data_IF_317068114209
#
_entry.id   IF_317068114209
#
_cell.length_a   1.000
_cell.length_b   1.000
_cell.length_c   1.000
_cell.angle_alpha   90.00
_cell.angle_beta   90.00
_cell.angle_gamma   90.00
#
_symmetry.space_group_name_H-M   'P 1'
#
loop_
_entity.id
_entity.type
_entity.pdbx_description
1 polymer ?
#
# COMPACT_ATOMS: atom_id res chain seq x y z
N UNK A 1 -3.15 -35.80 23.76
CA UNK A 1 -1.94 -35.36 22.94
C UNK A 1 -0.53 -35.18 23.97
N UNK A 2 0.40 -35.91 23.54
CA UNK A 2 1.36 -36.00 24.51
C UNK A 2 2.42 -34.32 24.14
N UNK A 3 2.78 -34.13 25.64
CA UNK A 3 3.31 -32.63 25.78
C UNK A 3 5.20 -32.85 25.17
N UNK A 4 5.94 -32.18 24.88
CA UNK A 4 6.85 -32.23 24.33
C UNK A 4 7.92 -32.44 25.64
N UNK A 5 7.49 -31.95 26.69
CA UNK A 5 8.90 -32.85 27.56
C UNK A 5 8.65 -34.66 28.01
N UNK A 6 7.84 -35.16 27.07
CA UNK A 6 8.59 -36.66 26.90
C UNK A 6 8.85 -37.23 25.97
N UNK A 7 9.71 -36.19 25.40
CA UNK A 7 10.67 -36.24 24.44
C UNK A 7 12.31 -36.35 24.92
N UNK A 8 12.88 -37.63 24.80
CA UNK A 8 13.91 -38.18 25.18
C UNK A 8 15.01 -36.95 24.49
N UNK A 9 15.84 -36.03 25.19
CA UNK A 9 17.11 -35.34 24.79
C UNK A 9 17.29 -34.53 24.99
N UNK A 10 15.42 -33.18 25.29
CA UNK A 10 15.85 -32.02 25.45
C UNK A 10 16.34 -31.57 26.45
N UNK A 11 17.03 -30.53 26.10
CA UNK A 11 17.44 -29.10 27.38
C UNK A 11 16.84 -28.63 27.61
N UNK A 12 17.01 -28.23 28.84
CA UNK A 12 16.07 -26.84 29.42
C UNK A 12 15.58 -25.55 29.04
N UNK A 13 16.91 -25.22 28.01
CA UNK A 13 17.26 -24.45 27.43
C UNK A 13 15.71 -24.69 26.27
N UNK A 14 16.23 -25.43 25.12
CA UNK A 14 15.75 -25.93 23.85
C UNK A 14 14.26 -26.33 24.22
N UNK A 15 13.64 -26.63 25.37
CA UNK A 15 12.68 -27.04 25.89
C UNK A 15 11.92 -25.26 26.15
N UNK A 16 12.27 -24.42 26.71
CA UNK A 16 11.72 -23.02 27.26
C UNK A 16 11.48 -22.41 25.29
N UNK A 17 12.53 -22.51 25.11
CA UNK A 17 12.65 -21.81 23.52
C UNK A 17 11.20 -22.17 22.43
N UNK A 18 11.16 -24.20 22.75
CA UNK A 18 10.24 -24.32 22.02
C UNK A 18 9.06 -24.26 22.06
N UNK A 19 8.39 -24.13 23.21
CA UNK A 19 7.36 -23.62 24.61
C UNK A 19 7.12 -22.00 24.34
N UNK A 20 8.07 -21.45 24.10
CA UNK A 20 8.29 -19.67 23.48
C UNK A 20 7.64 -19.66 21.96
N UNK A 21 8.43 -20.58 21.28
CA UNK A 21 7.82 -20.61 19.70
C UNK A 21 6.39 -21.17 19.53
N UNK A 22 5.69 -21.89 20.63
CA UNK A 22 4.63 -22.61 20.54
C UNK A 22 4.24 -24.11 20.39
N UNK A 23 5.08 -24.17 20.49
CA UNK A 23 5.19 -25.73 20.53
C UNK A 23 5.05 -26.77 21.33
N UNK A 24 3.93 -26.57 21.72
CA UNK A 24 3.43 -27.00 23.20
C UNK A 24 3.45 -29.18 23.31
N UNK A 25 3.28 -29.13 21.94
CA UNK A 25 2.53 -30.87 21.84
C UNK A 25 3.61 -31.26 20.45
N UNK A 26 3.89 -32.80 21.11
CA UNK A 26 5.11 -33.15 20.17
C UNK A 26 4.17 -33.92 18.51
N UNK A 27 2.80 -33.68 18.67
CA UNK A 27 2.20 -33.68 17.37
C UNK A 27 2.26 -32.48 16.05
N UNK A 28 2.16 -30.96 17.03
CA UNK A 28 3.04 -29.60 15.91
C UNK A 28 4.24 -29.87 16.03
N UNK A 29 5.13 -30.32 16.84
CA UNK A 29 6.76 -31.02 16.39
C UNK A 29 6.76 -32.15 14.77
N UNK A 30 6.29 -32.96 15.27
CA UNK A 30 6.07 -34.11 13.91
C UNK A 30 5.87 -33.51 12.57
N UNK A 31 5.08 -32.34 12.53
CA UNK A 31 4.72 -31.87 11.22
C UNK A 31 5.19 -30.24 10.74
N UNK A 32 5.96 -30.23 11.47
CA UNK A 32 7.60 -29.21 11.05
C UNK A 32 8.59 -29.76 10.11
N UNK A 33 8.71 -28.90 9.43
CA UNK A 33 10.24 -29.13 9.06
C UNK A 33 11.28 -28.35 9.28
N UNK A 34 12.54 -29.23 9.86
CA UNK A 34 13.41 -28.83 10.53
C UNK A 34 14.14 -27.24 10.54
N UNK A 35 14.53 -27.24 9.15
CA UNK A 35 14.49 -25.86 8.75
C UNK A 35 13.68 -24.32 9.15
N UNK A 36 12.27 -24.87 8.95
CA UNK A 36 10.87 -23.85 9.32
C UNK A 36 11.13 -23.97 10.87
N UNK A 37 11.48 -25.16 11.82
CA UNK A 37 11.72 -25.37 13.28
C UNK A 37 12.80 -24.02 13.13
N UNK A 38 13.93 -23.93 12.95
CA UNK A 38 15.17 -23.76 13.18
C UNK A 38 14.94 -22.12 12.73
N UNK A 39 13.77 -21.49 12.18
CA UNK A 39 13.48 -19.81 11.66
C UNK A 39 12.75 -20.03 12.99
N UNK A 40 11.61 -20.44 13.21
CA UNK A 40 11.00 -20.06 14.10
C UNK A 40 11.63 -19.93 15.75
N UNK A 41 12.27 -20.56 15.96
CA UNK A 41 13.36 -20.99 17.54
C UNK A 41 14.49 -19.63 17.09
N UNK A 42 14.75 -19.35 15.67
CA UNK A 42 15.94 -18.35 16.10
C UNK A 42 15.07 -16.88 15.82
N UNK A 43 14.24 -16.69 15.57
CA UNK A 43 13.07 -15.34 16.06
C UNK A 43 12.47 -15.28 17.47
N UNK A 44 12.37 -16.05 18.12
CA UNK A 44 12.01 -16.57 19.49
C UNK A 44 13.13 -16.10 20.34
N UNK A 45 14.22 -16.24 19.96
CA UNK A 45 15.52 -16.54 20.78
C UNK A 45 15.88 -14.74 20.28
N UNK A 46 15.80 -14.55 19.18
CA UNK A 46 16.15 -12.60 18.87
C UNK A 46 14.92 -12.15 19.65
N UNK A 47 13.80 -12.44 19.97
CA UNK A 47 12.95 -11.39 20.85
C UNK A 47 13.12 -11.84 22.61
N UNK A 48 13.26 -13.30 22.96
CA UNK A 48 13.27 -13.44 24.09
C UNK A 48 14.60 -13.91 25.02
N UNK A 49 15.64 -13.83 24.09
CA UNK A 49 16.83 -14.16 24.17
C UNK A 49 16.95 -15.13 25.42
N UNK A 50 15.93 -16.38 24.86
CA UNK A 50 16.23 -17.46 25.90
C UNK A 50 17.08 -18.83 26.53
N UNK A 51 17.99 -18.80 24.83
CA UNK A 51 19.23 -19.45 24.87
C UNK A 51 20.18 -19.11 24.69
N UNK A 52 21.70 -18.94 24.62
CA UNK A 52 22.80 -18.68 24.39
C UNK A 52 22.74 -18.45 22.93
N UNK A 53 22.58 -20.19 22.30
CA UNK A 53 22.51 -19.92 21.17
C UNK A 53 21.61 -20.89 20.74
N UNK A 54 21.05 -21.04 19.13
CA UNK A 54 19.63 -21.87 18.92
C UNK A 54 19.97 -23.48 18.24
N UNK A 55 18.88 -24.09 18.86
CA UNK A 55 19.90 -25.42 18.68
C UNK A 55 20.22 -25.81 16.83
N UNK A 56 21.01 -26.79 16.50
CA UNK A 56 21.72 -26.35 14.88
C UNK A 56 20.63 -27.54 14.34
N UNK A 57 20.72 -27.49 13.18
CA UNK A 57 19.56 -27.78 11.89
C UNK A 57 19.82 -29.37 12.21
N UNK A 58 20.82 -30.14 12.65
CA UNK A 58 20.93 -31.77 12.93
C UNK A 58 20.52 -32.36 13.78
N UNK A 59 20.42 -31.43 15.38
CA UNK A 59 20.24 -31.55 16.30
C UNK A 59 18.12 -31.03 16.17
N UNK A 60 17.82 -30.53 15.27
CA UNK A 60 16.40 -30.72 15.49
C UNK A 60 15.60 -31.49 14.82
N UNK A 61 16.31 -32.22 13.73
CA UNK A 61 16.22 -33.55 13.18
C UNK A 61 15.89 -34.61 13.75
N UNK A 62 17.02 -34.83 14.89
CA UNK A 62 16.80 -35.49 15.50
C UNK A 62 15.36 -35.89 16.63
N UNK A 63 15.09 -34.41 17.31
CA UNK A 63 14.11 -33.87 18.30
C UNK A 63 12.95 -34.16 17.55
N UNK A 64 12.72 -34.05 15.62
CA UNK A 64 11.54 -33.95 15.39
C UNK A 64 11.22 -35.32 15.03
N UNK A 65 12.49 -36.54 14.60
CA UNK A 65 12.37 -37.90 14.45
C UNK A 65 11.65 -38.62 16.02
N UNK A 66 12.56 -37.75 17.18
CA UNK A 66 11.83 -38.46 18.44
C UNK A 66 10.26 -37.90 18.39
N UNK A 67 10.27 -37.32 17.76
CA UNK A 67 8.54 -36.72 18.17
C UNK A 67 7.54 -37.31 17.35
N UNK A 68 8.08 -37.47 16.61
CA UNK A 68 7.53 -38.85 15.34
C UNK A 68 7.02 -40.25 15.79
N UNK A 69 8.11 -40.73 16.47
CA UNK A 69 8.25 -41.86 16.96
C UNK A 69 6.90 -41.65 18.37
N UNK A 70 7.44 -40.73 19.00
CA UNK A 70 6.24 -40.55 20.28
C UNK A 70 4.95 -40.42 20.10
N UNK A 71 4.46 -39.26 18.61
CA UNK A 71 3.30 -39.34 18.73
C UNK A 71 2.28 -40.06 17.15
N UNK A 72 3.15 -41.47 16.56
CA UNK A 72 2.55 -42.13 16.27
C UNK A 72 2.43 -42.15 14.88
N UNK A 73 2.55 -40.53 14.16
CA UNK A 73 2.58 -39.90 13.00
C UNK A 73 3.84 -40.66 12.19
N UNK A 74 3.74 -41.78 11.31
CA UNK A 74 4.50 -41.97 10.37
C UNK A 74 4.61 -41.48 8.97
N UNK A 75 3.73 -40.36 9.18
CA UNK A 75 3.62 -39.13 7.51
C UNK A 75 4.67 -39.21 7.08
N UNK A 76 4.98 -39.69 6.08
CA UNK A 76 6.11 -39.45 5.24
C UNK A 76 5.21 -38.69 4.20
N UNK A 77 5.98 -37.62 4.61
CA UNK A 77 5.55 -35.87 3.98
C UNK A 77 4.20 -36.48 2.60
N UNK A 78 3.30 -36.38 2.70
CA UNK A 78 2.52 -36.46 1.36
C UNK A 78 2.80 -35.34 0.08
N UNK A 79 3.34 -36.44 -0.87
CA UNK A 79 4.17 -36.41 -1.90
C UNK A 79 2.99 -35.08 -3.09
N UNK A 80 2.33 -34.08 -2.50
CA UNK A 80 0.76 -33.83 -2.90
C UNK A 80 0.99 -32.24 -3.17
N UNK A 81 2.84 -32.04 -2.83
CA UNK A 81 3.09 -30.26 -2.58
C UNK A 81 4.19 -30.18 -3.50
N UNK A 82 4.51 -30.99 -4.50
CA UNK A 82 5.82 -30.77 -5.72
C UNK A 82 5.36 -29.70 -6.08
N UNK A 83 6.13 -28.12 -5.69
CA UNK A 83 6.25 -27.16 -5.80
C UNK A 83 8.03 -26.83 -5.54
N UNK A 84 8.63 -27.48 -5.04
CA UNK A 84 9.64 -26.98 -3.82
C UNK A 84 10.72 -28.18 -3.81
N UNK A 85 11.04 -29.32 -5.27
CA UNK A 85 11.98 -29.28 -5.26
C UNK A 85 13.13 -28.78 -5.91
N UNK A 86 13.47 -27.61 -5.61
CA UNK A 86 14.62 -26.59 -5.44
C UNK A 86 15.75 -26.66 -4.66
N UNK A 87 15.38 -27.64 -2.86
CA UNK A 87 16.43 -27.60 -2.16
C UNK A 87 16.40 -29.10 -1.97
N UNK A 88 16.90 -29.89 -2.93
CA UNK A 88 17.93 -31.25 -2.77
C UNK A 88 19.19 -31.16 -3.38
N UNK A 89 19.92 -30.27 -3.87
CA UNK A 89 20.70 -30.57 -4.29
C UNK A 89 21.85 -29.53 -3.53
N UNK A 90 23.04 -30.36 -2.89
CA UNK A 90 23.76 -29.71 -2.41
C UNK A 90 24.75 -28.98 -3.41
N UNK A 91 25.45 -27.96 -3.33
CA UNK A 91 26.21 -27.13 -4.03
C UNK A 91 25.34 -25.82 -4.91
N UNK A 92 24.08 -25.98 -4.71
CA UNK A 92 23.28 -24.66 -5.33
C UNK A 92 24.22 -23.42 -5.47
N UNK A 93 25.43 -23.17 -4.58
CA UNK A 93 25.98 -22.08 -5.40
C UNK A 93 26.72 -22.15 -5.92
N UNK A 94 27.54 -23.22 -6.60
CA UNK A 94 28.56 -23.77 -7.71
C UNK A 94 27.32 -23.44 -9.11
N UNK A 95 26.41 -23.83 -8.90
CA UNK A 95 25.05 -24.22 -10.17
C UNK A 95 24.63 -22.67 -10.57
N UNK A 96 24.39 -21.70 -9.22
CA UNK A 96 24.01 -20.00 -9.79
C UNK A 96 25.48 -19.73 -10.58
N UNK A 97 26.71 -19.82 -10.13
CA UNK A 97 27.46 -19.42 -10.75
C UNK A 97 27.87 -19.77 -12.12
N UNK A 98 27.31 -20.90 -12.46
CA UNK A 98 27.17 -21.55 -13.69
C UNK A 98 25.79 -21.29 -15.04
N UNK A 99 24.80 -20.48 -14.03
CA UNK A 99 23.91 -20.73 -14.34
C UNK A 99 23.84 -19.37 -15.91
N UNK A 100 23.05 -19.80 -16.89
CA UNK A 100 22.74 -18.28 -17.90
C UNK A 100 21.84 -17.44 -17.41
N UNK A 101 22.24 -16.52 -17.33
CA UNK A 101 21.76 -15.20 -16.89
C UNK A 101 20.85 -14.76 -17.83
N UNK A 102 20.11 -14.45 -17.78
CA UNK A 102 18.62 -13.97 -18.60
C UNK A 102 18.79 -12.47 -18.75
N UNK A 103 19.64 -11.62 -20.34
CA UNK A 103 19.61 -10.57 -20.67
C UNK A 103 18.34 -10.05 -21.06
N UNK A 104 17.62 -9.16 -20.95
CA UNK A 104 16.63 -8.08 -21.18
C UNK A 104 16.74 -7.97 -22.27
N UNK A 105 15.77 -8.28 -23.47
CA UNK A 105 16.09 -7.84 -24.80
C UNK A 105 15.32 -6.57 -24.85
N UNK A 106 16.03 -5.86 -25.46
CA UNK A 106 15.16 -4.33 -25.56
C UNK A 106 14.05 -4.31 -26.97
N UNK A 107 13.38 -3.51 -26.65
CA UNK A 107 11.97 -3.86 -27.55
C UNK A 107 12.62 -3.53 -28.97
N UNK A 108 13.77 -2.57 -29.46
CA UNK A 108 14.08 -2.36 -31.17
C UNK A 108 14.91 -3.42 -31.02
N UNK A 109 15.14 -4.18 -30.91
CA UNK A 109 16.07 -5.45 -31.03
C UNK A 109 14.76 -6.44 -31.59
N UNK A 110 13.72 -6.36 -30.91
CA UNK A 110 12.82 -7.43 -31.33
C UNK A 110 12.22 -6.98 -32.57
N UNK A 111 12.01 -5.59 -32.70
CA UNK A 111 11.18 -4.94 -34.03
C UNK A 111 12.03 -5.27 -35.01
N UNK A 112 13.47 -5.01 -34.81
CA UNK A 112 14.29 -5.32 -36.06
C UNK A 112 14.23 -6.27 -36.61
N UNK A 113 14.56 -7.65 -35.47
CA UNK A 113 14.58 -8.77 -35.50
C UNK A 113 13.09 -9.86 -36.01
N UNK A 114 12.54 -8.78 -36.20
CA UNK A 114 10.98 -9.09 -36.15
C UNK A 114 10.37 -10.56 -35.22
N UNK A 115 11.12 -10.35 -33.60
CA UNK A 115 11.18 -11.60 -33.12
C UNK A 115 9.94 -11.12 -32.25
N UNK A 116 8.74 -12.36 -32.39
CA UNK A 116 7.38 -12.16 -31.52
C UNK A 116 7.34 -12.42 -30.15
N UNK A 117 6.63 -12.30 -29.34
CA UNK A 117 6.58 -11.94 -27.93
C UNK A 117 6.62 -14.04 -27.82
N UNK A 118 6.02 -14.88 -28.30
CA UNK A 118 6.02 -15.81 -28.49
C UNK A 118 7.60 -16.63 -28.80
N UNK A 119 8.09 -15.69 -29.12
CA UNK A 119 10.19 -16.02 -30.17
C UNK A 119 10.61 -16.29 -28.92
N UNK A 120 10.13 -15.37 -27.27
CA UNK A 120 11.32 -15.11 -26.30
C UNK A 120 11.19 -16.48 -25.12
N UNK A 121 11.80 -17.41 -25.28
CA UNK A 121 11.72 -18.05 -24.24
C UNK A 121 11.43 -17.88 -22.94
N UNK A 122 10.27 -18.52 -22.35
CA UNK A 122 10.28 -18.06 -20.69
C UNK A 122 11.55 -18.75 -19.67
N UNK A 123 11.90 -17.51 -19.14
CA UNK A 123 12.62 -18.00 -18.09
C UNK A 123 12.54 -17.52 -16.72
N UNK A 124 12.28 -18.73 -15.96
CA UNK A 124 12.48 -17.84 -14.39
C UNK A 124 12.89 -17.18 -13.80
N UNK A 125 12.09 -15.91 -12.87
CA UNK A 125 13.12 -15.19 -12.75
C UNK A 125 13.53 -15.50 -11.25
N UNK A 126 14.58 -15.38 -11.05
CA UNK A 126 15.18 -15.96 -10.22
C UNK A 126 15.16 -14.63 -8.80
N UNK A 127 14.44 -13.55 -8.72
CA UNK A 127 14.27 -13.24 -7.81
C UNK A 127 13.21 -13.57 -6.49
N UNK A 128 11.96 -14.17 -6.87
CA UNK A 128 11.37 -14.91 -6.28
C UNK A 128 11.86 -15.67 -5.46
N UNK A 129 13.58 -16.62 -6.05
CA UNK A 129 14.24 -17.67 -5.38
C UNK A 129 14.52 -17.33 -4.40
N UNK A 130 16.07 -15.87 -4.32
CA UNK A 130 16.78 -14.94 -3.70
C UNK A 130 16.09 -15.27 -1.88
N UNK A 131 14.50 -14.45 -1.78
CA UNK A 131 13.95 -14.50 -0.94
C UNK A 131 13.82 -16.10 -0.01
N UNK A 132 14.28 -17.60 -1.14
CA UNK A 132 14.41 -18.72 -0.30
C UNK A 132 15.85 -19.40 -0.08
N UNK A 133 16.98 -18.41 -0.56
CA UNK A 133 18.20 -19.22 -0.41
C UNK A 133 18.97 -18.38 0.52
N UNK A 134 18.31 -17.25 0.85
CA UNK A 134 19.41 -16.73 2.26
C UNK A 134 20.82 -16.15 1.74
N UNK A 135 20.88 -16.10 0.45
CA UNK A 135 21.87 -15.68 -0.44
C UNK A 135 22.11 -13.96 -0.08
N UNK A 136 22.55 -13.38 0.98
CA UNK A 136 22.59 -12.27 1.20
C UNK A 136 24.04 -11.61 0.77
N UNK A 137 24.16 -12.37 -0.29
CA UNK A 137 25.42 -11.73 -1.38
C UNK A 137 24.83 -10.94 -2.40
N UNK A 138 24.78 -9.90 -2.63
CA UNK A 138 24.44 -8.54 -3.46
C UNK A 138 25.60 -9.42 -4.74
N UNK A 139 25.39 -10.03 -5.76
CA UNK A 139 25.83 -10.05 -7.04
C UNK A 139 25.90 -8.47 -7.85
N UNK A 140 27.33 -7.83 -7.55
CA UNK A 140 27.62 -6.64 -7.88
C UNK A 140 26.86 -6.90 -9.36
N UNK A 141 25.93 -6.12 -9.83
CA UNK A 141 25.44 -6.27 -11.42
C UNK A 141 26.40 -5.27 -11.72
N UNK A 142 27.69 -5.54 -12.30
CA UNK A 142 28.14 -4.43 -13.63
C UNK A 142 27.48 -3.88 -14.39
N UNK A 143 27.78 -2.69 -14.37
CA UNK A 143 26.78 -1.41 -15.60
C UNK A 143 27.02 -1.94 -16.69
N UNK A 144 26.15 -2.35 -17.25
CA UNK A 144 26.06 -2.56 -18.64
C UNK A 144 25.64 -1.20 -19.35
N UNK A 145 26.46 -0.21 -19.95
CA UNK A 145 26.16 0.94 -20.57
C UNK A 145 25.25 0.22 -21.78
N UNK A 146 24.14 0.16 -21.60
CA UNK A 146 22.91 0.22 -22.28
C UNK A 146 23.21 1.33 -23.08
N UNK A 147 23.35 1.63 -24.24
CA UNK A 147 23.56 2.65 -25.51
C UNK A 147 21.97 2.03 -25.87
N UNK A 148 21.43 3.39 -25.60
CA UNK A 148 19.58 2.80 -26.63
C UNK A 148 18.69 3.92 -26.24
N UNK A 149 18.72 5.25 -26.08
CA UNK A 149 17.76 6.09 -26.19
C UNK A 149 16.11 5.21 -26.73
N UNK A 150 15.28 5.61 -25.88
CA UNK A 150 13.64 5.73 -26.43
C UNK A 150 12.74 4.98 -25.38
N UNK A 151 12.87 5.33 -24.17
CA UNK A 151 11.64 5.86 -23.44
C UNK A 151 11.59 7.55 -23.00
N UNK A 152 10.32 8.21 -23.60
CA UNK A 152 10.09 8.95 -23.50
C UNK A 152 9.26 9.31 -21.89
N UNK A 153 10.05 8.66 -21.00
CA UNK A 153 10.10 9.41 -19.80
C UNK A 153 10.63 11.25 -19.92
N UNK A 154 9.51 11.90 -19.01
CA UNK A 154 9.71 13.39 -19.24
C UNK A 154 11.01 13.72 -18.79
N UNK A 155 11.06 14.65 -20.14
CA UNK A 155 12.14 15.54 -20.12
C UNK A 155 13.35 16.43 -18.42
N UNK A 156 14.57 16.01 -18.62
CA UNK A 156 15.56 16.95 -18.18
C UNK A 156 15.96 16.88 -16.32
N UNK A 157 16.05 16.02 -15.91
CA UNK A 157 17.48 16.39 -14.72
C UNK A 157 18.16 15.18 -14.64
N UNK A 158 19.15 14.95 -16.18
CA UNK A 158 20.27 14.10 -15.10
C UNK A 158 21.06 14.71 -14.79
N UNK A 159 21.12 15.00 -13.58
CA UNK A 159 21.51 15.59 -12.72
C UNK A 159 21.76 14.19 -11.11
N UNK A 160 22.42 13.10 -11.41
CA UNK A 160 23.00 12.06 -10.01
C UNK A 160 22.57 13.01 -9.10
N UNK A 161 21.35 13.08 -8.15
CA UNK A 161 21.32 13.99 -6.89
C UNK A 161 22.16 13.05 -5.88
N UNK A 162 23.91 13.35 -6.16
CA UNK A 162 24.46 12.84 -5.31
C UNK A 162 24.04 13.59 -3.86
N UNK A 163 24.07 12.89 -2.64
CA UNK A 163 23.37 13.43 -1.52
C UNK A 163 24.58 14.16 -1.23
N UNK A 164 24.54 15.46 -1.28
CA UNK A 164 25.83 15.97 -0.51
C UNK A 164 26.05 15.85 0.64
N UNK A 165 27.34 15.08 0.95
CA UNK A 165 27.69 14.57 2.28
C UNK A 165 28.00 15.96 3.30
N UNK A 166 28.61 16.94 2.62
CA UNK A 166 28.79 18.16 3.29
C UNK A 166 27.35 18.50 4.53
N UNK A 167 26.54 18.44 3.38
CA UNK A 167 24.66 18.71 4.21
C UNK A 167 24.58 17.84 5.33
N UNK A 168 25.04 16.55 6.05
CA UNK A 168 24.48 15.09 6.31
C UNK A 168 25.14 15.86 7.72
N UNK A 169 24.67 16.23 8.86
CA UNK A 169 25.39 16.41 9.54
C UNK A 169 25.76 15.56 10.39
N UNK A 170 26.97 14.61 10.93
CA UNK A 170 27.34 13.72 11.98
C UNK A 170 25.99 13.51 13.15
N UNK A 171 25.93 12.06 13.62
CA UNK A 171 24.95 12.00 14.77
C UNK A 171 25.58 12.40 16.15
N UNK A 172 26.38 13.05 16.32
CA UNK A 172 26.82 14.07 17.43
C UNK A 172 26.24 15.41 17.13
N UNK A 173 25.99 16.07 16.39
CA UNK A 173 25.79 17.27 16.08
C UNK A 173 24.49 16.93 15.93
N UNK A 174 23.33 16.04 16.27
CA UNK A 174 22.35 16.00 16.47
C UNK A 174 21.83 15.70 18.05
N UNK A 175 22.71 15.30 18.77
CA UNK A 175 23.04 14.98 19.76
C UNK A 175 22.70 16.03 21.07
N UNK A 176 23.41 17.67 20.37
CA UNK A 176 23.55 18.50 21.26
C UNK A 176 22.28 19.19 21.13
N UNK A 177 21.44 19.44 22.39
CA UNK A 177 20.57 19.56 22.74
C UNK A 177 20.32 21.43 22.47
N UNK A 178 21.52 22.03 21.97
CA UNK A 178 21.91 23.56 21.82
C UNK A 178 21.86 24.15 20.30
N UNK A 179 21.50 22.58 19.83
CA UNK A 179 22.03 23.01 18.12
C UNK A 179 20.57 24.05 17.09
N UNK A 180 20.81 24.59 17.02
CA UNK A 180 19.53 25.34 16.50
C UNK A 180 18.53 24.58 15.33
N UNK A 181 17.80 24.49 15.06
CA UNK A 181 16.91 24.13 14.56
C UNK A 181 16.68 24.40 12.98
N UNK A 182 17.26 22.92 12.17
CA UNK A 182 17.33 23.98 10.51
C UNK A 182 16.09 24.15 10.05
N UNK A 183 16.04 25.39 9.53
CA UNK A 183 15.25 26.26 8.99
C UNK A 183 15.06 25.12 7.46
N UNK A 184 14.26 24.91 6.80
CA UNK A 184 13.81 24.25 5.90
C UNK A 184 14.03 25.36 4.73
N UNK A 185 15.01 25.40 3.37
CA UNK A 185 15.08 26.27 2.33
C UNK A 185 13.71 26.74 1.84
N UNK A 186 13.63 27.79 2.02
CA UNK A 186 12.24 28.18 1.45
C UNK A 186 11.90 28.40 -0.10
N UNK A 187 12.90 28.34 -0.86
CA UNK A 187 12.89 28.20 -1.93
C UNK A 187 12.63 26.43 -3.06
N UNK A 188 13.04 25.38 -2.13
CA UNK A 188 13.07 24.31 -2.75
C UNK A 188 12.20 23.36 -3.06
N UNK A 189 11.87 22.97 -4.07
CA UNK A 189 11.21 22.00 -5.21
C UNK A 189 9.36 22.18 -4.68
N UNK A 190 8.58 22.29 -5.93
CA UNK A 190 6.97 22.47 -5.49
C UNK A 190 6.98 20.81 -5.15
N UNK A 191 7.91 19.67 -6.03
CA UNK A 191 7.52 17.70 -5.37
C UNK A 191 7.77 18.03 -3.80
N UNK A 192 8.33 18.38 -3.35
CA UNK A 192 9.29 18.53 -1.90
C UNK A 192 7.74 19.45 -0.87
N UNK A 193 7.59 20.68 -1.43
CA UNK A 193 6.00 21.47 -0.76
C UNK A 193 4.86 20.31 -0.70
N UNK A 194 4.65 19.34 -1.10
CA UNK A 194 3.57 18.79 -1.31
C UNK A 194 3.41 17.74 -0.36
N UNK A 195 5.19 17.35 0.02
CA UNK A 195 5.30 16.21 1.14
C UNK A 195 5.24 16.63 2.60
N UNK A 196 5.41 17.70 2.54
CA UNK A 196 5.69 18.60 4.12
C UNK A 196 4.38 18.49 4.73
N UNK A 197 5.11 18.30 5.99
CA UNK A 197 3.88 18.89 7.14
C UNK A 197 3.10 20.20 6.97
N UNK A 198 2.09 20.85 7.65
CA UNK A 198 1.17 22.13 7.32
C UNK A 198 2.43 23.15 7.81
N UNK A 199 2.86 24.03 7.29
CA UNK A 199 3.30 25.10 7.79
C UNK A 199 2.76 25.34 9.65
N UNK A 200 3.97 25.71 10.35
CA UNK A 200 3.36 26.11 11.88
C UNK A 200 2.55 27.17 11.99
N UNK A 201 2.96 28.38 10.86
CA UNK A 201 2.09 29.64 10.56
C UNK A 201 0.50 28.96 10.07
N UNK A 202 0.05 28.16 9.62
CA UNK A 202 -0.90 27.54 8.86
C UNK A 202 -1.70 27.31 9.80
N UNK A 203 -1.28 26.42 11.48
CA UNK A 203 -2.22 25.90 12.18
C UNK A 203 -1.78 26.80 13.75
N UNK A 204 -1.15 27.63 13.81
CA UNK A 204 -0.92 28.47 14.64
C UNK A 204 -2.26 28.98 15.53
N UNK A 205 -2.47 28.71 16.76
CA UNK A 205 -3.89 29.46 17.59
C UNK A 205 -4.94 28.57 17.39
N UNK A 206 -4.51 27.24 16.46
CA UNK A 206 -5.87 26.32 15.90
C UNK A 206 -5.58 25.07 16.94
N UNK A 207 -6.40 24.97 17.87
CA UNK A 207 -6.62 23.21 18.76
C UNK A 207 -6.71 21.60 17.23
N UNK A 208 -5.51 21.41 18.09
CA UNK A 208 -5.21 19.90 17.35
C UNK A 208 -6.56 19.41 17.10
N UNK A 209 -7.34 19.07 17.77
CA UNK A 209 -9.26 18.30 18.16
C UNK A 209 -9.78 19.36 17.04
N UNK A 210 -9.78 20.32 16.68
CA UNK A 210 -10.45 20.95 15.41
C UNK A 210 -10.76 20.70 14.41
N UNK A 211 -11.72 21.06 13.61
CA UNK A 211 -12.04 20.50 12.42
C UNK A 211 -11.46 21.87 11.76
N UNK A 212 -10.76 22.70 11.74
CA UNK A 212 -10.48 23.80 10.93
C UNK A 212 -8.52 24.00 10.97
N UNK A 213 -8.25 22.60 11.75
CA UNK A 213 -6.71 22.11 12.40
C UNK A 213 -6.60 21.87 10.51
N UNK A 214 -5.48 22.04 9.69
CA UNK A 214 -5.01 21.96 8.48
C UNK A 214 -4.22 20.38 8.93
N UNK A 215 -4.33 19.26 8.39
CA UNK A 215 -4.06 18.05 8.57
C UNK A 215 -3.80 17.65 7.35
N UNK A 216 -2.64 16.55 7.01
CA UNK A 216 -1.90 16.04 6.32
C UNK A 216 -1.65 16.68 4.82
N UNK A 217 -1.32 15.97 4.03
CA UNK A 217 -0.44 16.59 2.67
C UNK A 217 -1.02 17.49 1.70
N UNK A 218 -0.19 18.11 1.02
CA UNK A 218 -1.01 19.02 -0.07
C UNK A 218 -1.19 18.60 -1.31
N UNK A 219 -2.74 18.36 -1.86
CA UNK A 219 -2.87 18.22 -2.99
C UNK A 219 -2.68 19.09 -4.34
N UNK A 220 -1.92 18.20 -5.50
CA UNK A 220 -0.81 19.17 -6.48
C UNK A 220 -2.40 20.01 -7.16
N UNK A 221 -3.72 19.80 -7.41
CA UNK A 221 -3.86 20.71 -8.13
C UNK A 221 -5.48 21.13 -6.88
N UNK A 222 -5.37 21.41 -5.80
CA UNK A 222 -6.20 22.06 -5.23
C UNK A 222 -7.80 22.41 -5.56
N UNK A 223 -7.95 23.46 -6.60
CA UNK A 223 -8.91 24.24 -7.48
C UNK A 223 -9.61 23.04 -7.99
N UNK A 224 -8.68 21.62 -9.19
CA UNK A 224 -9.34 20.81 -9.50
C UNK A 224 -10.73 19.98 -8.60
N UNK A 225 -9.78 19.72 -7.24
CA UNK A 225 -10.54 19.25 -6.39
C UNK A 225 -11.79 19.49 -5.56
N UNK A 226 -11.80 21.36 -5.42
CA UNK A 226 -12.43 22.11 -5.11
C UNK A 226 -14.00 22.11 -6.21
N UNK A 227 -13.88 22.68 -7.60
CA UNK A 227 -14.70 22.65 -8.25
C UNK A 227 -15.14 21.06 -8.22
N UNK A 228 -14.70 20.13 -8.01
CA UNK A 228 -14.81 18.52 -8.23
C UNK A 228 -16.31 18.49 -7.33
N UNK A 229 -15.46 18.83 -5.97
CA UNK A 229 -16.47 18.82 -5.17
C UNK A 229 -17.65 19.65 -5.42
N UNK A 230 -17.67 20.92 -5.40
CA UNK A 230 -18.99 21.41 -5.69
C UNK A 230 -20.00 21.03 -6.79
N UNK A 231 -19.30 20.95 -8.10
CA UNK A 231 -19.85 20.17 -9.00
C UNK A 231 -20.87 18.33 -8.17
N UNK A 232 -20.18 17.70 -7.38
CA UNK A 232 -20.83 16.87 -7.16
C UNK A 232 -21.80 17.30 -6.15
N UNK A 233 -21.86 18.54 -5.17
CA UNK A 233 -22.34 18.75 -4.52
C UNK A 233 -23.85 19.01 -5.19
N UNK A 234 -23.63 20.14 -6.22
CA UNK A 234 -24.42 20.42 -7.03
C UNK A 234 -25.30 19.48 -7.48
N UNK A 235 -25.05 18.22 -8.04
CA UNK A 235 -25.52 16.99 -8.47
C UNK A 235 -26.37 16.28 -7.77
N UNK A 236 -26.14 16.16 -6.63
CA UNK A 236 -26.58 15.05 -5.40
C UNK A 236 -27.92 16.09 -4.91
N UNK A 237 -27.58 17.71 -5.10
CA UNK A 237 -28.66 18.26 -4.37
C UNK A 237 -30.19 18.67 -5.99
N UNK A 238 -29.34 18.75 -7.15
CA UNK A 238 -30.19 18.82 -8.20
C UNK A 238 -31.23 17.63 -8.66
N UNK A 239 -30.67 16.04 -8.24
CA UNK A 239 -31.30 15.08 -8.90
C UNK A 239 -32.52 15.32 -7.81
N UNK A 240 -32.69 15.65 -6.15
CA UNK A 240 -34.15 15.35 -5.75
C UNK A 240 -35.17 16.45 -6.13
N UNK A 241 -34.22 17.63 -6.06
CA UNK A 241 -34.82 18.88 -6.51
C UNK A 241 -35.79 18.49 -8.35
N UNK A 242 -34.99 18.02 -9.31
CA UNK A 242 -35.68 18.09 -10.26
C UNK A 242 -36.97 17.19 -10.36
N UNK A 243 -36.64 15.56 -9.42
CA UNK A 243 -37.85 14.44 -9.23
C UNK A 243 -38.67 15.25 -8.65
N UNK A 244 -38.84 16.10 -7.80
CA UNK A 244 -39.75 16.72 -6.79
C UNK A 244 -40.33 17.76 -7.89
N UNK A 245 -39.60 18.46 -8.83
CA UNK A 245 -39.95 19.69 -9.73
C UNK A 245 -40.55 18.67 -10.96
N UNK A 246 -39.89 17.92 -11.15
CA UNK A 246 -40.74 17.05 -12.24
C UNK A 246 -42.43 16.18 -11.65
N UNK A 247 -42.19 16.12 -11.10
CA UNK A 247 -43.58 15.33 -10.09
C UNK A 247 -44.38 16.34 -9.90
N UNK A 248 -44.06 17.88 -9.97
CA UNK A 248 -44.65 18.68 -9.02
C UNK A 248 -45.42 19.29 -10.69
N UNK A 249 -44.81 19.43 -11.62
CA UNK A 249 -45.00 20.10 -12.93
C UNK A 249 -46.04 19.06 -13.38
N UNK A 250 -46.05 17.81 -13.39
CA UNK A 250 -46.92 16.83 -13.79
C UNK A 250 -48.15 17.11 -13.01
N UNK A 251 -47.96 16.99 -11.82
CA UNK A 251 -49.24 16.80 -11.17
C UNK A 251 -50.10 18.27 -11.27
N UNK A 252 -49.38 19.30 -11.65
CA UNK A 252 -49.99 20.66 -12.42
C UNK A 252 -50.87 20.38 -12.56
N UNK A 253 -50.57 19.44 -14.39
CA UNK A 253 -51.05 19.23 -15.45
C UNK A 253 -52.29 18.37 -15.23
N UNK A 254 -51.95 17.46 -14.14
CA UNK A 254 -53.32 16.73 -14.67
C UNK A 254 -54.25 16.97 -13.17
N UNK A 255 -53.81 16.79 -11.89
CA UNK A 255 -54.40 17.35 -10.86
C UNK A 255 -54.65 19.04 -10.94
N UNK A 256 -55.10 19.81 -11.90
CA UNK A 256 -55.14 21.15 -11.49
C UNK A 256 -55.58 21.99 -10.41
N UNK A 257 -56.83 20.85 -9.96
CA UNK A 257 -57.83 21.25 -9.00
C UNK A 257 -56.77 21.81 -7.44
N UNK A 258 -55.75 21.33 -7.48
CA UNK A 258 -54.70 20.87 -5.98
C UNK A 258 -54.04 21.46 -6.58
N UNK A 259 -53.20 21.49 -7.76
CA UNK A 259 -51.48 22.01 -7.57
C UNK A 259 -51.82 23.46 -8.72
N UNK A 260 -52.55 24.24 -9.03
CA UNK A 260 -52.62 25.21 -9.99
C UNK A 260 -51.40 26.61 -9.51
N UNK A 261 -51.23 26.33 -8.65
CA UNK A 261 -50.04 27.52 -7.63
C UNK A 261 -48.41 26.91 -8.28
N UNK A 262 -48.45 25.60 -8.82
CA UNK A 262 -47.34 25.44 -9.40
C UNK A 262 -46.63 26.36 -9.88
N UNK A 263 -45.47 27.06 -9.97
CA UNK A 263 -45.05 27.89 -11.09
C UNK A 263 -44.32 27.34 -12.26
N UNK A 264 -44.35 27.40 -13.03
CA UNK A 264 -44.25 26.99 -14.37
C UNK A 264 -42.40 27.08 -14.65
N UNK A 265 -41.82 28.09 -13.61
CA UNK A 265 -40.40 28.35 -14.18
C UNK A 265 -39.83 26.98 -13.31
N UNK A 266 -39.96 25.88 -12.81
CA UNK A 266 -39.53 24.89 -12.04
C UNK A 266 -38.81 24.01 -13.41
N UNK A 267 -39.50 23.84 -14.11
CA UNK A 267 -38.83 23.25 -15.31
C UNK A 267 -37.29 23.59 -15.29
N UNK A 268 -36.49 24.43 -15.00
CA UNK A 268 -35.82 25.20 -15.32
C UNK A 268 -34.30 23.97 -14.48
N UNK A 269 -35.03 23.17 -13.51
CA UNK A 269 -34.60 21.99 -12.33
C UNK A 269 -34.18 20.91 -13.55
N UNK A 270 -34.59 20.11 -14.18
CA UNK A 270 -34.84 18.85 -14.69
C UNK A 270 -34.13 19.51 -15.91
N UNK A 271 -34.56 20.92 -16.98
CA UNK A 271 -33.72 20.63 -18.22
C UNK A 271 -32.01 20.90 -17.44
N UNK A 272 -32.06 21.95 -16.48
CA UNK A 272 -30.45 21.84 -15.88
C UNK A 272 -29.59 20.78 -15.59
N UNK A 273 -29.94 19.88 -15.22
CA UNK A 273 -29.78 18.33 -14.52
C UNK A 273 -28.65 17.67 -15.80
N UNK A 274 -29.45 17.85 -16.81
CA UNK A 274 -28.12 16.96 -18.09
C UNK A 274 -26.87 17.79 -18.22
N UNK A 275 -26.93 18.92 -17.84
CA UNK A 275 -25.45 19.93 -18.00
C UNK A 275 -24.98 19.69 -16.78
N UNK A 276 -25.72 19.63 -15.09
CA UNK A 276 -24.96 19.49 -14.32
C UNK A 276 -24.34 17.91 -14.37
N UNK A 277 -25.02 17.11 -14.73
CA UNK A 277 -24.38 15.56 -15.35
C UNK A 277 -23.09 15.48 -15.84
N UNK A 278 -23.40 16.32 -16.63
CA UNK A 278 -22.52 16.11 -17.98
C UNK A 278 -20.82 16.83 -17.18
N UNK A 279 -21.48 17.92 -16.75
CA UNK A 279 -20.15 18.47 -15.95
C UNK A 279 -19.58 17.46 -14.47
N UNK A 280 -20.55 16.89 -14.12
CA UNK A 280 -20.22 15.70 -12.79
C UNK A 280 -19.45 14.72 -13.50
N UNK A 281 -19.47 13.84 -15.03
CA UNK A 281 -19.41 13.09 -15.63
C UNK A 281 -17.84 13.12 -15.89
N UNK A 282 -17.09 14.62 -16.21
CA UNK A 282 -16.12 15.20 -17.17
C UNK A 282 -15.17 15.26 -15.44
N UNK A 283 -15.66 16.22 -14.60
CA UNK A 283 -15.17 16.55 -13.32
C UNK A 283 -14.99 15.18 -12.20
N UNK A 284 -15.70 14.79 -11.69
CA UNK A 284 -16.13 13.52 -10.95
C UNK A 284 -14.72 12.11 -11.60
N UNK A 285 -15.01 12.16 -13.08
CA UNK A 285 -14.23 10.74 -13.47
C UNK A 285 -12.54 11.78 -13.41
N UNK A 286 -12.09 12.91 -13.42
CA UNK A 286 -11.08 13.56 -13.17
C UNK A 286 -10.26 13.41 -11.99
N UNK A 287 -11.23 13.65 -10.88
CA UNK A 287 -10.42 14.08 -9.49
C UNK A 287 -10.02 12.71 -8.79
N UNK A 288 -9.03 12.14 -8.56
CA UNK A 288 -8.32 11.37 -8.10
C UNK A 288 -7.45 11.49 -6.82
N UNK A 289 -7.17 10.97 -5.84
CA UNK A 289 -6.62 10.86 -4.75
C UNK A 289 -5.29 10.90 -5.05
N UNK A 290 -4.02 11.62 -4.12
CA UNK A 290 -2.62 11.40 -4.68
C UNK A 290 -1.71 9.81 -4.21
N UNK A 291 -2.69 9.50 -3.21
CA UNK A 291 -1.67 8.83 -2.15
C UNK A 291 -2.23 7.09 -3.06
N UNK A 292 -3.73 7.04 -3.57
CA UNK A 292 -4.18 5.92 -3.92
C UNK A 292 -4.56 5.94 -5.05
N UNK A 293 -4.76 7.07 -5.92
CA UNK A 293 -4.94 7.25 -7.39
C UNK A 293 -6.47 7.07 -7.51
N UNK A 294 -7.33 6.55 -6.41
CA UNK A 294 -8.88 6.02 -6.58
C UNK A 294 -9.72 7.47 -6.57
N UNK A 295 -10.58 7.27 -7.76
CA UNK A 295 -11.50 8.24 -7.83
C UNK A 295 -12.27 9.31 -6.41
N UNK A 296 -12.21 10.33 -6.51
CA UNK A 296 -12.85 10.41 -5.16
C UNK A 296 -14.54 10.80 -5.05
N UNK A 297 -14.88 11.31 -6.16
CA UNK A 297 -16.03 11.54 -5.96
C UNK A 297 -16.99 10.39 -6.58
N UNK A 298 -16.54 9.69 -6.99
CA UNK A 298 -17.28 8.47 -7.82
C UNK A 298 -17.72 7.38 -6.62
N UNK A 299 -19.12 6.98 -6.37
CA UNK A 299 -19.69 5.86 -5.97
C UNK A 299 -18.54 4.60 -6.18
N UNK A 300 -17.95 4.16 -5.52
CA UNK A 300 -17.58 2.60 -5.82
C UNK A 300 -18.02 1.60 -4.62
N UNK A 301 -18.31 0.24 -4.63
CA UNK A 301 -18.63 -1.23 -3.92
C UNK A 301 -17.56 -1.75 -3.59
N UNK A 302 -16.62 -1.08 -2.19
CA UNK A 302 -15.27 -1.62 -1.83
C UNK A 302 -15.24 -1.25 -0.67
N UNK A 303 -14.70 -1.91 0.45
CA UNK A 303 -14.42 -1.49 1.61
C UNK A 303 -13.69 -0.17 2.21
N UNK A 304 -14.57 0.69 2.54
CA UNK A 304 -14.07 2.44 3.10
C UNK A 304 -13.40 2.51 4.26
N UNK A 305 -12.52 3.23 4.20
CA UNK A 305 -11.61 3.29 5.60
C UNK A 305 -12.62 3.71 6.76
N UNK A 306 -12.54 3.63 7.70
CA UNK A 306 -13.01 3.47 9.25
C UNK A 306 -12.84 5.11 9.58
N UNK A 307 -11.45 5.63 9.30
CA UNK A 307 -11.39 6.89 9.76
C UNK A 307 -12.19 7.83 8.27
N UNK A 308 -12.66 7.33 7.28
CA UNK A 308 -13.08 8.13 6.86
C UNK A 308 -14.52 8.95 7.12
N UNK A 309 -15.03 10.12 6.76
CA UNK A 309 -15.76 10.89 7.34
C UNK A 309 -17.72 10.59 6.61
N UNK A 310 -18.19 9.99 7.69
CA UNK A 310 -19.76 8.96 7.54
C UNK A 310 -20.81 9.95 7.49
N UNK A 311 -21.86 9.63 6.88
CA UNK A 311 -23.22 10.26 7.35
C UNK A 311 -24.24 8.88 7.11
N UNK A 312 -24.92 8.45 7.75
CA UNK A 312 -25.95 7.11 7.65
C UNK A 312 -26.67 7.31 6.44
N UNK A 313 -27.01 8.34 6.54
CA UNK A 313 -28.26 8.41 5.15
C UNK A 313 -27.70 8.80 3.67
N UNK A 314 -26.78 9.51 3.97
CA UNK A 314 -26.02 10.72 2.73
C UNK A 314 -24.69 9.57 2.21
N UNK A 315 -24.14 8.60 2.79
CA UNK A 315 -23.12 8.11 2.33
C UNK A 315 -21.70 8.77 2.87
N UNK A 316 -20.52 8.69 2.24
CA UNK A 316 -19.37 9.47 2.15
C UNK A 316 -19.22 10.22 1.34
N UNK A 317 -19.78 10.37 -0.07
CA UNK A 317 -19.27 11.73 -0.70
C UNK A 317 -20.09 12.83 -0.05
N UNK A 318 -21.23 12.76 -0.14
CA UNK A 318 -21.44 14.10 1.19
C UNK A 318 -20.57 14.96 2.09
N UNK A 319 -20.16 13.96 2.67
CA UNK A 319 -19.39 14.37 4.36
C UNK A 319 -17.67 15.11 3.52
N UNK A 320 -17.63 13.94 2.63
CA UNK A 320 -16.16 14.89 1.66
C UNK A 320 -16.70 15.89 1.13
N UNK A 321 -17.20 16.27 -0.10
CA UNK A 321 -17.31 17.44 -0.71
C UNK A 321 -17.55 18.34 0.44
N UNK A 322 -18.62 18.83 1.67
CA UNK A 322 -18.58 19.68 2.82
C UNK A 322 -17.54 20.00 3.20
N UNK A 323 -16.79 19.21 3.33
CA UNK A 323 -15.54 19.58 3.88
C UNK A 323 -14.37 19.95 3.60
N UNK A 324 -14.45 19.30 2.02
CA UNK A 324 -13.43 19.64 0.99
C UNK A 324 -13.66 21.45 0.81
N UNK A 325 -15.30 22.13 0.51
CA UNK A 325 -15.56 23.38 0.32
C UNK A 325 -15.62 24.21 1.66
N UNK A 326 -15.85 23.96 3.01
CA UNK A 326 -15.91 24.55 4.52
C UNK A 326 -14.69 24.72 4.92
N UNK A 327 -13.69 23.66 4.63
CA UNK A 327 -12.87 23.34 5.46
C UNK A 327 -11.62 23.62 4.98
N UNK A 328 -11.24 23.25 3.95
CA UNK A 328 -10.58 23.23 2.40
C UNK A 328 -9.13 21.84 2.38
N UNK A 329 -10.18 21.41 3.33
CA UNK A 329 -9.31 19.51 3.72
C UNK A 329 -10.39 18.37 3.77
N UNK A 330 -9.90 17.56 3.87
CA UNK A 330 -10.94 16.08 3.50
C UNK A 330 -9.92 14.58 4.13
N UNK A 331 -10.66 13.66 4.40
CA UNK A 331 -9.63 12.43 4.36
C UNK A 331 -10.12 11.64 3.18
N UNK A 332 -9.54 11.07 2.36
CA UNK A 332 -9.66 10.13 1.59
C UNK A 332 -10.71 8.82 1.79
N UNK A 333 -11.77 8.80 0.83
CA UNK A 333 -12.36 7.61 1.50
C UNK A 333 -11.88 6.31 1.43
N UNK A 334 -11.34 5.86 0.61
CA UNK A 334 -10.12 4.99 0.15
C UNK A 334 -9.08 4.84 1.41
N UNK A 335 -8.12 5.46 1.49
CA UNK A 335 -6.97 5.48 2.61
C UNK A 335 -7.08 6.14 3.52
N UNK A 336 -8.20 6.92 3.75
CA UNK A 336 -8.02 7.69 5.17
C UNK A 336 -7.20 8.79 5.03
N UNK A 337 -6.30 8.43 4.29
CA UNK A 337 -5.08 9.92 4.40
C UNK A 337 -5.78 11.24 4.80
N UNK A 338 -5.56 12.43 4.95
CA UNK A 338 -6.26 13.46 5.06
C UNK A 338 -4.85 13.90 4.29
N UNK A 339 -5.94 15.17 3.39
CA UNK A 339 -5.84 16.08 2.09
C UNK A 339 -6.38 17.26 2.54
N UNK A 340 -4.99 18.22 2.03
CA UNK A 340 -4.96 19.77 1.99
C UNK A 340 -5.52 20.29 0.92
N UNK A 341 -5.56 21.41 1.00
CA UNK A 341 -5.92 22.20 -0.72
C UNK A 341 -5.23 23.20 -0.11
N UNK A 342 -4.88 23.74 0.92
CA UNK A 342 -4.25 25.05 1.23
C UNK A 342 -3.25 24.76 1.71
N UNK A 343 -2.03 25.69 1.36
CA UNK A 343 -1.35 25.89 2.70
C UNK A 343 -1.46 26.73 4.23
#
# INVERSE_FOLDING_TARGET
>A
MVRICRIEGIDEDSLALLEAAGFQHASSLARISPIALHRELSRANELLRIALAVPDVSRLQELIAAARKISGINDALDANSEVNEASAIPNVIQLLEAAPVAVPLSARMMVENKLGVADVPEALALDEIACYLGADRMLESSPVKSSGGNVRLAENSNSKVEIDASRVRSIEEFADPTAPPVVPPSGGDDRIKLLRSPRKESNEGRDPSSRRYLRGLLHSNPFRIYFGALVTLMMMLSIPVAAASAFLLLASNHLPKFFSWVPSWLIVFPLSLPLIALFYAVLGNICSCRVCCQKLFVPKSHLKSPRAHHVRLLGYILPLCVHTLLFRWFRCTHCGTPIRLKE
#
